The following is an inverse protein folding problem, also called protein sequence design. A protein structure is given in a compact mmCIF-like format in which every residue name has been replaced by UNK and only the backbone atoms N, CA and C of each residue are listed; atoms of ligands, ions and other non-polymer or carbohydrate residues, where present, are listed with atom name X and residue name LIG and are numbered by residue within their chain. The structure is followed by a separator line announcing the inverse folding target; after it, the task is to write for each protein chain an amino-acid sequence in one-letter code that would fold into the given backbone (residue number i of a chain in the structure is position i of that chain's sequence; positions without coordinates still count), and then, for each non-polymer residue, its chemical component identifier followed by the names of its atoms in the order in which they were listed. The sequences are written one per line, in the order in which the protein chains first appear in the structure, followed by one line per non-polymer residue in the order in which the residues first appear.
data_IF_092964720078
#
_entry.id   IF_092964720078
#
_cell.length_a   1.000
_cell.length_b   1.000
_cell.length_c   1.000
_cell.angle_alpha   90.00
_cell.angle_beta   90.00
_cell.angle_gamma   90.00
#
_symmetry.space_group_name_H-M   'P 1'
#
loop_
_entity.id
_entity.type
_entity.pdbx_description
1 polymer ?
#
# COMPACT_ATOMS: atom_id res chain seq x y z
N UNK A 1 -30.56 29.77 -6.06
CA UNK A 1 -30.57 28.49 -5.80
C UNK A 1 -29.11 27.17 -6.78
N UNK A 2 -28.38 28.14 -7.74
CA UNK A 2 -27.39 27.21 -8.32
C UNK A 2 -26.25 27.70 -7.36
N UNK A 3 -26.44 28.62 -6.59
CA UNK A 3 -24.81 29.30 -5.75
C UNK A 3 -24.47 27.82 -4.45
N UNK A 4 -25.99 27.26 -3.87
CA UNK A 4 -25.41 26.62 -2.98
C UNK A 4 -25.31 25.53 -3.68
N UNK A 5 -26.16 24.75 -4.76
CA UNK A 5 -25.60 23.20 -5.36
C UNK A 5 -24.17 23.51 -6.27
N UNK A 6 -23.58 24.66 -6.46
CA UNK A 6 -21.98 24.91 -6.96
C UNK A 6 -21.19 24.81 -5.80
N UNK A 7 -21.95 25.10 -4.46
CA UNK A 7 -21.00 24.94 -2.99
C UNK A 7 -20.78 23.65 -2.48
N UNK A 8 -22.36 22.97 -3.10
CA UNK A 8 -22.30 21.10 -2.57
C UNK A 8 -21.57 20.31 -3.26
N UNK A 9 -21.44 21.00 -4.37
CA UNK A 9 -20.19 20.43 -5.86
C UNK A 9 -18.77 20.48 -5.42
N UNK A 10 -18.61 21.31 -5.13
CA UNK A 10 -17.13 21.52 -4.57
C UNK A 10 -16.77 20.96 -3.32
N UNK A 11 -17.79 21.04 -2.21
CA UNK A 11 -17.74 20.77 -1.20
C UNK A 11 -17.39 18.93 -1.23
N UNK A 12 -18.35 18.37 -1.89
CA UNK A 12 -18.17 16.86 -2.15
C UNK A 12 -16.93 16.61 -3.27
N UNK A 13 -16.38 17.00 -4.44
CA UNK A 13 -15.23 16.90 -4.65
C UNK A 13 -14.20 17.18 -3.72
N UNK A 14 -13.84 18.64 -3.18
CA UNK A 14 -13.13 18.39 -2.17
C UNK A 14 -12.76 17.13 -1.24
N UNK A 15 -13.70 17.24 -0.34
CA UNK A 15 -14.12 16.08 0.17
C UNK A 15 -13.92 14.38 -0.30
N UNK A 16 -14.11 14.62 -1.82
CA UNK A 16 -13.81 13.14 -2.39
C UNK A 16 -12.07 13.22 -3.07
N UNK A 17 -11.39 14.43 -2.94
CA UNK A 17 -10.06 14.54 -3.12
C UNK A 17 -9.13 14.31 -2.07
N UNK A 18 -10.03 15.12 -1.00
CA UNK A 18 -9.18 14.54 0.10
C UNK A 18 -9.36 13.06 0.86
N UNK A 19 -10.57 12.57 0.57
CA UNK A 19 -10.67 10.97 1.17
C UNK A 19 -9.48 10.04 0.38
N UNK A 20 -8.84 10.41 -1.05
CA UNK A 20 -8.21 9.73 -1.54
C UNK A 20 -6.66 9.65 -1.66
N UNK A 21 -6.70 11.11 -0.94
CA UNK A 21 -5.31 11.25 -0.29
C UNK A 21 -4.65 11.41 0.92
N UNK A 22 -5.85 11.19 2.27
CA UNK A 22 -5.95 11.03 3.34
C UNK A 22 -4.93 9.28 3.49
N UNK A 23 -3.83 9.40 4.35
CA UNK A 23 -3.24 8.43 5.04
C UNK A 23 -3.74 7.83 5.63
N UNK A 24 -3.54 6.00 5.57
CA UNK A 24 -4.43 5.42 6.10
C UNK A 24 -4.56 4.92 7.77
N UNK A 25 -4.80 5.17 8.22
CA UNK A 25 -4.77 5.69 9.83
C UNK A 25 -4.57 4.11 10.52
N UNK A 26 -3.46 3.64 11.24
CA UNK A 26 -2.72 2.41 11.90
C UNK A 26 -1.91 1.68 10.72
N UNK A 27 -1.37 2.62 9.53
CA UNK A 27 -0.37 1.75 8.18
C UNK A 27 0.91 2.73 8.57
N UNK A 28 1.93 2.15 9.08
CA UNK A 28 2.87 2.66 9.13
C UNK A 28 3.45 3.47 7.58
N UNK A 29 4.69 4.48 7.55
CA UNK A 29 4.74 4.90 6.08
C UNK A 29 6.18 4.79 5.88
N UNK A 30 6.46 4.12 5.20
CA UNK A 30 8.16 4.33 4.57
C UNK A 30 8.58 4.95 3.42
N UNK A 31 9.68 5.51 3.55
CA UNK A 31 10.53 6.22 2.12
C UNK A 31 11.28 4.49 1.41
N UNK A 32 11.52 4.97 0.29
CA UNK A 32 12.48 4.08 -0.23
C UNK A 32 13.65 3.80 0.36
N UNK A 33 14.38 4.94 0.74
CA UNK A 33 15.65 5.09 1.58
C UNK A 33 15.85 3.82 2.40
N UNK A 34 14.52 4.02 3.94
CA UNK A 34 14.26 3.31 4.80
C UNK A 34 14.06 1.74 4.18
N UNK A 35 13.26 1.26 2.93
CA UNK A 35 13.01 0.38 2.70
C UNK A 35 14.66 -0.17 1.99
N UNK A 36 15.20 0.38 1.68
CA UNK A 36 16.72 -0.30 1.36
C UNK A 36 17.14 -0.53 2.36
N UNK A 37 16.99 -0.28 3.42
CA UNK A 37 18.14 -0.88 4.83
C UNK A 37 17.53 -1.73 5.13
N UNK A 38 16.08 -2.21 4.98
CA UNK A 38 15.41 -3.13 5.89
C UNK A 38 15.46 -4.32 4.56
N UNK A 39 15.59 -4.26 3.54
CA UNK A 39 15.87 -5.31 2.80
C UNK A 39 17.07 -6.10 2.86
N UNK A 40 18.66 -4.93 3.25
CA UNK A 40 19.64 -5.43 3.56
C UNK A 40 19.48 -6.05 4.86
N UNK A 41 19.06 -5.54 5.93
CA UNK A 41 18.81 -6.26 7.22
C UNK A 41 17.85 -7.67 7.19
N UNK A 42 16.91 -7.63 6.48
CA UNK A 42 16.07 -8.53 6.23
C UNK A 42 15.41 -9.22 7.91
N UNK A 43 14.90 -7.78 8.26
CA UNK A 43 14.63 -7.94 10.41
C UNK A 43 13.38 -9.16 10.21
N UNK A 44 13.87 -10.32 11.15
CA UNK A 44 13.34 -11.53 11.49
C UNK A 44 11.91 -11.11 11.73
N UNK A 45 10.82 -11.62 11.49
CA UNK A 45 9.11 -11.80 11.44
C UNK A 45 9.11 -10.93 9.94
N UNK A 46 9.87 -10.05 9.31
CA UNK A 46 8.63 -8.86 8.06
C UNK A 46 9.16 -10.02 6.86
N UNK A 47 7.55 -9.62 5.79
CA UNK A 47 6.87 -10.31 4.98
C UNK A 47 6.82 -9.08 4.13
N UNK A 48 7.48 -8.74 2.86
CA UNK A 48 7.30 -7.97 1.72
C UNK A 48 6.49 -8.46 0.42
N UNK A 49 5.49 -7.64 0.10
CA UNK A 49 4.60 -8.18 -0.72
C UNK A 49 4.95 -6.94 -1.85
N UNK A 50 4.52 -7.07 -3.16
CA UNK A 50 4.26 -6.41 -3.94
C UNK A 50 3.08 -7.05 -4.65
N UNK A 51 2.40 -5.56 -5.09
CA UNK A 51 0.88 -5.71 -5.58
C UNK A 51 0.44 -5.13 -6.48
N UNK A 52 1.31 -5.09 -7.23
CA UNK A 52 1.59 -4.29 -8.58
C UNK A 52 0.79 -5.63 -9.70
N UNK A 53 0.64 -6.03 -11.04
CA UNK A 53 0.50 -6.78 -11.66
C UNK A 53 1.85 -7.61 -12.14
N UNK A 54 1.30 -9.31 -12.34
CA UNK A 54 2.60 -9.77 -12.50
C UNK A 54 3.79 -10.01 -13.54
N UNK A 55 3.01 -8.98 -14.52
CA UNK A 55 4.05 -8.62 -15.47
C UNK A 55 4.45 -7.39 -15.40
N UNK A 56 4.06 -6.09 -14.78
CA UNK A 56 5.59 -5.64 -13.76
C UNK A 56 6.43 -5.92 -13.11
N UNK A 57 5.76 -6.68 -12.52
CA UNK A 57 6.74 -7.58 -11.68
C UNK A 57 7.77 -8.61 -12.02
N UNK A 58 7.91 -9.44 -12.98
CA UNK A 58 8.18 -10.03 -14.12
C UNK A 58 9.44 -8.77 -14.50
N UNK A 59 9.38 -8.13 -15.22
CA UNK A 59 10.02 -6.64 -15.65
C UNK A 59 11.07 -6.56 -14.45
N UNK A 60 10.88 -6.25 -13.56
CA UNK A 60 11.57 -5.65 -12.52
C UNK A 60 10.80 -5.51 -10.78
N UNK A 61 11.79 -6.31 -9.76
CA UNK A 61 11.05 -6.01 -8.87
C UNK A 61 12.36 -6.18 -8.02
N UNK A 62 11.72 -5.95 -6.45
CA UNK A 62 12.76 -6.45 -5.18
C UNK A 62 12.90 -7.84 -4.72
N UNK A 63 14.60 -8.50 -4.86
CA UNK A 63 14.74 -9.79 -4.64
C UNK A 63 13.83 -9.65 -2.87
N UNK A 64 12.93 -10.98 -2.51
CA UNK A 64 12.51 -11.38 -1.71
C UNK A 64 10.99 -11.04 -1.43
N UNK A 65 10.83 -9.96 -2.33
CA UNK A 65 9.10 -10.00 -2.17
C UNK A 65 8.57 -10.63 -2.73
N UNK A 66 7.30 -11.32 -2.19
CA UNK A 66 5.87 -11.88 -3.25
C UNK A 66 5.41 -11.17 -4.19
N UNK A 67 5.04 -10.98 -5.33
CA UNK A 67 3.92 -10.66 -5.69
C UNK A 67 2.50 -11.00 -5.85
N UNK A 68 1.88 -10.49 -4.86
CA UNK A 68 0.34 -10.62 -4.86
C UNK A 68 -0.41 -9.13 -5.22
N UNK A 69 -0.87 -9.51 -6.39
CA UNK A 69 -1.56 -8.21 -7.11
C UNK A 69 -2.82 -7.85 -6.27
N UNK A 70 -2.93 -6.38 -6.11
CA UNK A 70 -3.93 -5.86 -5.53
C UNK A 70 -5.27 -6.13 -5.64
N UNK A 71 -5.47 -6.81 -6.89
CA UNK A 71 -6.96 -7.39 -7.03
C UNK A 71 -7.21 -8.73 -6.35
N UNK A 72 -5.95 -9.10 -5.85
CA UNK A 72 -6.38 -11.10 -5.57
C UNK A 72 -5.79 -10.93 -4.31
N UNK A 73 -5.14 -9.70 -3.76
CA UNK A 73 -5.29 -9.79 -2.43
C UNK A 73 -6.23 -10.21 -1.52
N UNK A 74 -6.89 -9.73 -1.47
CA UNK A 74 -8.54 -10.19 -0.67
C UNK A 74 -8.26 -11.30 -0.55
N UNK A 75 -8.36 -12.47 -1.25
CA UNK A 75 -8.84 -13.81 -1.55
C UNK A 75 -7.58 -14.63 -1.29
N UNK A 76 -6.56 -14.09 -1.21
CA UNK A 76 -5.19 -14.15 -0.93
C UNK A 76 -4.23 -13.90 0.44
N UNK A 77 -5.03 -13.05 1.22
CA UNK A 77 -4.31 -13.00 2.33
C UNK A 77 -3.93 -13.87 3.29
N UNK A 78 -4.46 -15.29 3.30
CA UNK A 78 -4.07 -17.07 4.48
C UNK A 78 -2.55 -16.86 4.14
N UNK A 79 -2.34 -16.39 2.95
CA UNK A 79 -0.88 -16.52 2.00
C UNK A 79 0.51 -15.61 3.24
N UNK A 80 -0.01 -15.02 3.91
CA UNK A 80 0.29 -14.14 4.51
C UNK A 80 0.07 -14.28 5.69
N UNK A 81 1.11 -14.22 6.96
CA UNK A 81 0.94 -14.19 8.96
C UNK A 81 0.55 -13.22 8.99
N UNK A 82 -0.87 -13.38 9.57
CA UNK A 82 -0.60 -12.17 10.85
C UNK A 82 -0.44 -11.45 11.47
N UNK A 83 0.79 -12.15 12.13
CA UNK A 83 1.39 -12.15 13.19
C UNK A 83 2.86 -11.42 12.94
N UNK A 84 3.52 -11.66 11.52
CA UNK A 84 4.45 -11.01 10.59
C UNK A 84 4.26 -9.91 10.72
N UNK A 85 5.18 -8.96 10.27
CA UNK A 85 4.71 -7.48 9.59
C UNK A 85 4.82 -7.42 8.49
N UNK A 86 4.12 -6.59 7.84
CA UNK A 86 3.49 -6.71 6.11
C UNK A 86 3.98 -5.17 5.76
N UNK A 87 5.29 -5.17 5.04
CA UNK A 87 5.79 -4.19 4.30
C UNK A 87 5.54 -4.49 2.90
N UNK A 88 4.38 -3.56 2.58
CA UNK A 88 3.40 -3.42 1.09
C UNK A 88 4.06 -2.53 -0.01
N UNK A 89 4.31 -2.63 -1.41
CA UNK A 89 5.15 -1.89 -2.57
C UNK A 89 3.74 -1.74 -3.53
N UNK A 90 4.01 -0.84 -4.58
CA UNK A 90 3.27 -0.89 -6.03
C UNK A 90 4.05 -0.22 -6.24
N UNK A 91 3.89 0.41 -7.41
CA UNK A 91 4.66 1.33 -8.76
C UNK A 91 4.59 2.65 -8.07
N UNK A 92 3.89 3.33 -7.23
CA UNK A 92 3.80 5.22 -6.82
C UNK A 92 3.33 5.09 -5.49
N UNK A 93 3.01 3.88 -4.77
CA UNK A 93 2.84 4.55 -3.37
C UNK A 93 0.85 4.27 -3.00
N UNK A 94 0.29 4.34 -4.30
CA UNK A 94 -1.43 4.51 -4.08
C UNK A 94 -1.53 3.13 -3.75
N UNK A 95 -1.23 2.20 -4.79
CA UNK A 95 -1.97 0.95 -4.59
C UNK A 95 -1.75 0.18 -3.35
N UNK A 96 -0.53 0.34 -3.01
CA UNK A 96 0.18 -0.43 -1.90
C UNK A 96 -0.52 0.33 -0.55
N UNK A 97 -0.95 1.41 -0.45
CA UNK A 97 -1.89 2.02 0.52
C UNK A 97 -3.35 1.75 0.59
N UNK A 98 -3.87 1.11 -0.85
CA UNK A 98 -4.96 0.62 -0.80
C UNK A 98 -4.86 -0.70 -0.05
N UNK A 99 -3.95 -2.08 -0.58
CA UNK A 99 -3.81 -3.08 -0.42
C UNK A 99 -3.53 -2.77 1.30
N UNK A 100 -2.93 -2.01 2.03
CA UNK A 100 -2.44 -1.77 3.24
C UNK A 100 -3.97 -1.24 4.38
N UNK A 101 -5.34 -1.10 3.75
CA UNK A 101 -6.06 -0.68 3.95
C UNK A 101 -6.72 -2.05 3.94
N UNK A 102 -6.36 -2.91 3.03
CA UNK A 102 -7.17 -4.26 2.73
C UNK A 102 -6.60 -5.31 3.88
N UNK A 103 -5.13 -5.31 4.44
CA UNK A 103 -4.72 -5.62 5.25
C UNK A 103 -5.26 -5.46 6.55
N UNK A 104 -5.11 -4.51 6.86
CA UNK A 104 -5.74 -3.74 8.57
C UNK A 104 -7.34 -4.41 8.29
N UNK A 105 -7.96 -4.01 7.32
CA UNK A 105 -9.47 -4.62 7.72
C UNK A 105 -9.30 -6.07 8.14
N UNK A 106 -8.33 -6.86 7.27
CA UNK A 106 -8.55 -8.44 7.29
C UNK A 106 -7.38 -8.89 8.23
N UNK A 107 -7.49 -8.06 9.57
CA UNK A 107 -6.80 -8.20 10.94
C UNK A 107 -5.14 -8.27 11.23
N UNK A 108 -4.59 -7.77 10.33
CA UNK A 108 -3.10 -7.62 10.18
C UNK A 108 -2.58 -6.58 10.89
N UNK A 109 -1.72 -6.77 12.35
CA UNK A 109 -1.67 -5.49 13.25
C UNK A 109 -0.46 -4.85 12.88
N UNK A 110 0.68 -5.01 12.11
CA UNK A 110 1.18 -4.30 11.84
C UNK A 110 1.91 -4.00 10.22
N UNK A 111 1.45 -3.40 9.38
CA UNK A 111 1.16 -3.02 8.22
C UNK A 111 1.79 -2.08 7.38
N UNK A 112 3.29 -1.74 6.65
CA UNK A 112 3.68 -0.53 6.88
C UNK A 112 3.85 -0.61 4.78
N UNK A 113 3.59 1.02 4.57
CA UNK A 113 3.64 1.37 2.78
C UNK A 113 4.58 1.99 2.38
N UNK A 114 5.07 1.87 1.15
CA UNK A 114 6.57 2.19 1.25
C UNK A 114 5.79 3.35 0.32
N UNK A 115 6.37 4.50 0.64
CA UNK A 115 6.08 6.00 0.11
C UNK A 115 6.74 6.09 -1.43
N UNK A 116 5.94 6.68 -2.47
CA UNK A 116 7.12 6.26 -3.95
C UNK A 116 6.69 5.15 -4.71
N UNK A 117 7.09 4.03 -4.18
CA UNK A 117 7.27 2.83 -4.83
C UNK A 117 7.93 2.11 -5.55
N UNK A 118 7.92 1.70 -6.65
CA UNK A 118 8.70 1.13 -7.11
C UNK A 118 9.37 2.39 -8.29
N UNK A 119 8.89 3.36 -8.49
CA UNK A 119 9.48 4.51 -9.01
C UNK A 119 10.07 5.29 -8.15
N UNK A 120 10.01 4.93 -7.56
CA UNK A 120 11.63 5.62 -6.32
C UNK A 120 12.27 4.92 -5.57
N UNK A 121 12.21 3.50 -6.57
CA UNK A 121 13.34 2.50 -5.82
C UNK A 121 14.45 2.37 -7.24
#
# INVERSE_FOLDING_TARGET
MDVIINVLIVVLAVAFLWSRLAPTKGVNQITTAQLREMVKTKPAGTQFVDVRTPGEYKGNHIKGFKNIPLQQLANRTGELSQEKDVVVICQSGMRSSQASKLLKKAGFKNVTNVKGGMSAW
#
